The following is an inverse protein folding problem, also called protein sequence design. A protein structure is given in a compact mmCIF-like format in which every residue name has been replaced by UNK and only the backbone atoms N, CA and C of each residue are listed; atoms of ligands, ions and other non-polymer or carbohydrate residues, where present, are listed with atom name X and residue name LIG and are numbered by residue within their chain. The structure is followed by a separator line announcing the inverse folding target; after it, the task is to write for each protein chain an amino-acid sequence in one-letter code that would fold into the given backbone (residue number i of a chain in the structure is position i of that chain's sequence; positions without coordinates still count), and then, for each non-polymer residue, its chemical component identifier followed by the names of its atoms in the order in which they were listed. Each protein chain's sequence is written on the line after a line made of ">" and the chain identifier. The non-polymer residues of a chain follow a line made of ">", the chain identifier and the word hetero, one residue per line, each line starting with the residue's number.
data_IF_809864322084
#
_entry.id   IF_809864322084
#
_cell.length_a   1.000
_cell.length_b   1.000
_cell.length_c   1.000
_cell.angle_alpha   90.00
_cell.angle_beta   90.00
_cell.angle_gamma   90.00
#
_symmetry.space_group_name_H-M   'P 1'
#
loop_
_entity.id
_entity.type
_entity.pdbx_description
1 polymer ?
#
# COMPACT_ATOMS: atom_id res chain seq x y z
N UNK A 1 -25.95 65.01 -12.77
CA UNK A 1 -24.77 63.99 -13.19
C UNK A 1 -24.44 63.54 -11.37
N UNK A 2 -24.63 62.19 -10.87
CA UNK A 2 -23.77 62.15 -9.75
C UNK A 2 -23.86 60.26 -9.71
N UNK A 3 -22.41 60.52 -9.18
CA UNK A 3 -21.30 59.22 -9.32
C UNK A 3 -22.00 58.02 -9.01
N UNK A 4 -21.58 56.86 -10.16
CA UNK A 4 -21.71 55.39 -9.55
C UNK A 4 -21.02 54.98 -8.61
N UNK A 5 -21.08 54.09 -7.87
CA UNK A 5 -20.09 54.46 -6.76
C UNK A 5 -19.81 52.97 -6.63
N UNK A 6 -18.55 52.28 -8.27
CA UNK A 6 -18.18 50.98 -7.96
C UNK A 6 -18.04 50.27 -6.69
N UNK A 7 -18.50 49.58 -5.89
CA UNK A 7 -17.82 48.54 -4.91
C UNK A 7 -17.33 47.56 -5.57
N UNK A 8 -16.00 48.04 -5.90
CA UNK A 8 -14.77 46.69 -5.97
C UNK A 8 -15.04 45.96 -4.75
N UNK A 9 -15.91 44.91 -5.10
CA UNK A 9 -15.28 42.82 -4.33
C UNK A 9 -14.21 42.87 -4.81
N UNK A 10 -13.11 43.20 -3.62
CA UNK A 10 -11.88 42.20 -3.61
C UNK A 10 -12.56 40.99 -3.03
N UNK A 11 -12.34 40.06 -3.81
CA UNK A 11 -12.55 38.86 -3.94
C UNK A 11 -11.31 38.10 -2.96
N UNK A 12 -10.95 37.81 -1.82
CA UNK A 12 -9.99 37.11 -0.94
C UNK A 12 -9.11 36.23 -1.73
N UNK A 13 -8.44 36.18 -3.04
CA UNK A 13 -8.09 35.34 -4.35
C UNK A 13 -6.35 34.80 -3.71
N UNK A 14 -6.34 34.71 -2.11
CA UNK A 14 -5.02 34.32 -1.22
C UNK A 14 -5.27 33.32 -0.04
N UNK A 15 -6.31 33.51 0.60
CA UNK A 15 -6.54 32.60 1.69
C UNK A 15 -6.70 31.22 1.45
N UNK A 16 -7.36 30.45 0.14
CA UNK A 16 -7.94 29.52 -0.31
C UNK A 16 -7.25 28.53 -0.45
N UNK A 17 -6.28 28.79 -0.44
CA UNK A 17 -5.18 27.51 -1.15
C UNK A 17 -4.11 27.14 0.37
N UNK A 18 -4.35 27.79 1.31
CA UNK A 18 -3.79 27.72 2.70
C UNK A 18 -3.87 26.08 3.40
N UNK A 19 -5.30 25.61 2.79
CA UNK A 19 -5.66 24.28 3.47
C UNK A 19 -5.77 23.23 2.28
N UNK A 20 -5.10 22.86 1.73
CA UNK A 20 -4.75 22.19 0.95
C UNK A 20 -4.64 20.84 1.46
N UNK A 21 -5.18 19.78 1.68
CA UNK A 21 -4.74 18.49 2.68
C UNK A 21 -3.27 18.47 2.77
N UNK A 22 -2.28 18.30 3.65
CA UNK A 22 -0.58 17.99 3.82
C UNK A 22 -0.84 16.56 3.87
N UNK A 23 -0.41 16.06 2.58
CA UNK A 23 0.47 14.48 3.14
C UNK A 23 1.38 14.90 4.25
N UNK A 24 0.70 13.67 5.09
CA UNK A 24 2.16 13.68 5.94
C UNK A 24 3.19 12.84 5.24
N UNK A 25 4.42 13.20 5.49
CA UNK A 25 5.67 12.51 4.75
C UNK A 25 5.91 11.33 5.46
N UNK A 26 4.92 10.89 6.80
CA UNK A 26 5.33 9.79 7.15
C UNK A 26 4.18 8.66 6.12
N UNK A 27 3.42 8.55 5.18
CA UNK A 27 2.57 8.11 4.83
C UNK A 27 3.56 7.55 3.00
N UNK A 28 4.42 9.12 2.78
CA UNK A 28 5.02 8.80 1.58
C UNK A 28 6.69 8.08 2.00
N UNK A 29 6.96 7.95 2.82
CA UNK A 29 7.85 7.26 3.47
C UNK A 29 8.47 5.86 2.95
N UNK A 30 9.24 5.68 1.60
CA UNK A 30 9.94 4.62 1.18
C UNK A 30 10.44 3.90 2.34
N UNK A 31 10.63 3.91 3.12
CA UNK A 31 11.08 3.33 4.55
C UNK A 31 10.44 1.99 4.75
N UNK A 32 11.16 0.85 5.00
CA UNK A 32 10.64 -0.30 5.22
C UNK A 32 9.65 -0.26 6.74
N UNK A 33 8.56 -1.18 6.58
CA UNK A 33 7.78 -1.64 7.24
C UNK A 33 8.55 -1.81 8.16
N UNK A 34 8.51 -1.63 9.83
CA UNK A 34 9.02 -2.24 10.75
C UNK A 34 7.96 -3.80 11.05
N UNK A 35 6.85 -3.58 10.96
CA UNK A 35 5.46 -4.58 11.65
C UNK A 35 4.51 -5.05 10.36
N UNK A 36 3.82 -6.09 10.42
CA UNK A 36 2.76 -5.36 9.38
C UNK A 36 1.28 -4.28 9.81
N UNK A 37 1.31 -4.39 11.98
CA UNK A 37 0.79 -3.38 11.93
C UNK A 37 1.04 -1.84 12.14
N UNK A 38 2.44 -1.88 11.70
CA UNK A 38 3.07 -0.56 10.98
C UNK A 38 2.38 -0.43 9.49
N UNK A 39 2.61 -1.20 8.63
CA UNK A 39 1.80 -1.59 7.47
C UNK A 39 -0.20 -0.99 7.58
N UNK A 40 -0.75 -2.20 8.60
CA UNK A 40 -2.02 -1.47 9.07
C UNK A 40 -2.03 0.00 9.11
N UNK A 41 -1.17 0.32 10.06
CA UNK A 41 -1.63 2.15 10.20
C UNK A 41 -1.18 2.70 8.91
N UNK A 42 -0.14 2.66 8.21
CA UNK A 42 -0.06 3.36 7.24
C UNK A 42 -1.17 3.36 5.98
N UNK A 43 -2.07 1.93 6.10
CA UNK A 43 -3.08 1.76 5.06
C UNK A 43 -3.87 2.44 6.12
N UNK A 44 -4.29 2.66 7.00
CA UNK A 44 -5.30 3.90 7.83
C UNK A 44 -4.75 5.32 7.80
N UNK A 45 -3.77 5.61 7.62
CA UNK A 45 -3.29 6.98 7.42
C UNK A 45 -4.01 7.44 5.78
N UNK A 46 -3.34 6.13 4.92
CA UNK A 46 -3.87 6.59 3.27
C UNK A 46 -5.72 6.83 3.13
N UNK A 47 -6.45 5.88 3.74
CA UNK A 47 -7.61 5.64 3.94
C UNK A 47 -8.24 6.92 4.55
N UNK A 48 -7.71 7.80 5.21
CA UNK A 48 -8.20 8.82 5.50
C UNK A 48 -7.34 10.21 5.02
N UNK A 49 -6.38 10.12 4.11
CA UNK A 49 -5.54 11.30 3.32
C UNK A 49 -7.08 11.24 2.32
N UNK A 50 -7.34 9.45 1.83
CA UNK A 50 -8.39 9.94 0.68
C UNK A 50 -9.59 10.32 1.05
N UNK A 51 -10.42 10.18 2.64
CA UNK A 51 -11.24 10.54 3.00
C UNK A 51 -11.36 12.09 2.67
N UNK A 52 -10.42 13.22 2.85
CA UNK A 52 -9.78 14.34 2.93
C UNK A 52 -10.11 14.69 1.67
N UNK A 53 -9.28 13.90 0.95
CA UNK A 53 -9.70 13.78 -0.78
C UNK A 53 -11.21 14.04 -1.71
N UNK A 54 -11.47 13.10 -0.43
CA UNK A 54 -12.83 12.83 -1.56
C UNK A 54 -13.50 14.61 -1.03
N UNK A 55 -13.63 14.90 -0.08
CA UNK A 55 -14.04 16.06 0.17
C UNK A 55 -13.86 16.94 -0.14
N UNK A 56 -12.86 17.07 -0.34
CA UNK A 56 -11.83 17.95 -1.66
C UNK A 56 -12.55 18.47 -2.65
N UNK A 57 -12.98 16.92 -3.19
CA UNK A 57 -13.40 17.17 -4.70
C UNK A 57 -15.08 17.38 -4.73
N UNK A 58 -15.67 17.03 -3.24
CA UNK A 58 -16.97 17.91 -3.63
C UNK A 58 -16.94 19.21 -3.57
N UNK A 59 -15.82 20.02 -3.60
CA UNK A 59 -15.78 21.70 -3.42
C UNK A 59 -16.22 21.72 -5.00
N UNK A 60 -17.35 23.16 -5.10
CA UNK A 60 -17.34 23.42 -6.57
C UNK A 60 -16.42 24.11 -7.42
N UNK A 61 -15.33 24.86 -6.92
CA UNK A 61 -14.40 25.35 -7.31
C UNK A 61 -13.39 24.55 -7.57
N UNK A 62 -12.82 23.16 -7.10
CA UNK A 62 -12.18 22.19 -7.14
C UNK A 62 -13.25 21.58 -8.58
N UNK A 63 -13.67 21.50 -8.36
CA UNK A 63 -14.41 20.56 -9.58
C UNK A 63 -14.49 21.22 -11.06
N UNK A 64 -14.83 22.92 -10.73
CA UNK A 64 -14.46 23.71 -12.51
C UNK A 64 -13.39 23.28 -12.80
N UNK A 65 -11.89 23.51 -11.72
CA UNK A 65 -10.48 23.49 -11.79
C UNK A 65 -10.23 22.07 -12.24
N UNK A 66 -10.81 20.94 -12.29
CA UNK A 66 -10.74 19.94 -12.66
C UNK A 66 -11.54 18.90 -14.20
N UNK A 67 -12.49 19.90 -14.62
CA UNK A 67 -13.42 19.68 -15.24
C UNK A 67 -12.76 20.86 -16.70
N UNK A 68 -12.46 22.15 -16.65
CA UNK A 68 -12.23 22.95 -17.73
C UNK A 68 -10.86 23.23 -17.33
N UNK A 69 -10.19 23.58 -16.60
CA UNK A 69 -8.32 23.30 -16.81
C UNK A 69 -7.48 22.39 -16.30
N UNK A 70 -8.02 21.06 -16.55
CA UNK A 70 -7.17 19.76 -16.95
C UNK A 70 -6.53 19.82 -18.37
N UNK A 71 -5.76 19.20 -19.19
CA UNK A 71 -5.31 18.94 -20.41
C UNK A 71 -5.96 17.47 -20.09
N UNK A 72 -6.87 17.37 -21.17
CA UNK A 72 -7.13 15.72 -21.57
C UNK A 72 -6.24 14.46 -21.55
N UNK A 73 -4.92 14.62 -21.60
CA UNK A 73 -3.98 13.94 -21.34
C UNK A 73 -3.51 13.51 -19.75
N UNK A 74 -3.43 14.63 -19.21
CA UNK A 74 -3.42 14.97 -18.01
C UNK A 74 -4.62 13.93 -16.95
N UNK A 75 -5.79 14.03 -17.67
CA UNK A 75 -6.81 13.69 -17.34
C UNK A 75 -6.85 11.47 -17.12
N UNK A 76 -6.46 11.48 -19.02
CA UNK A 76 -6.33 10.04 -19.19
C UNK A 76 -5.25 9.18 -18.54
N UNK A 77 -4.15 9.80 -18.32
CA UNK A 77 -2.99 9.80 -17.58
C UNK A 77 -3.44 9.16 -15.80
N UNK A 78 -4.08 10.15 -15.13
CA UNK A 78 -4.57 10.42 -14.32
C UNK A 78 -5.36 8.71 -13.78
N UNK A 79 -6.50 8.63 -15.14
CA UNK A 79 -7.19 7.47 -14.82
C UNK A 79 -7.12 6.65 -14.87
N UNK A 80 -6.19 6.02 -16.12
CA UNK A 80 -5.21 4.97 -15.96
C UNK A 80 -4.58 4.71 -14.97
N UNK A 81 -3.94 6.04 -13.82
CA UNK A 81 -3.30 5.52 -12.89
C UNK A 81 -3.83 5.12 -11.44
N UNK A 82 -5.52 5.44 -11.77
CA UNK A 82 -6.50 4.77 -10.59
C UNK A 82 -6.87 3.45 -11.36
N UNK A 83 -6.74 3.18 -12.33
CA UNK A 83 -6.83 1.12 -12.67
C UNK A 83 -5.79 0.67 -12.21
N UNK A 84 -4.19 0.87 -12.23
CA UNK A 84 -3.28 0.42 -11.77
C UNK A 84 -3.30 0.55 -10.32
N UNK A 85 -3.56 1.67 -9.98
CA UNK A 85 -3.52 1.11 -8.28
C UNK A 85 -4.49 -0.12 -8.01
N UNK A 86 -5.94 -0.24 -8.67
CA UNK A 86 -6.98 -1.13 -8.01
C UNK A 86 -6.68 -2.37 -8.60
N UNK A 87 -5.82 -2.38 -9.53
CA UNK A 87 -5.24 -3.52 -9.94
C UNK A 87 -3.77 -4.12 -8.72
N UNK A 88 -2.73 -3.21 -8.22
CA UNK A 88 -1.89 -3.23 -6.98
C UNK A 88 -2.63 -3.41 -6.14
N UNK A 89 -3.50 -2.78 -5.37
CA UNK A 89 -4.72 -3.03 -4.01
C UNK A 89 -5.02 -4.67 -4.60
N UNK A 90 -5.68 -5.24 -5.50
CA UNK A 90 -6.33 -6.52 -5.94
C UNK A 90 -5.02 -7.66 -6.32
N UNK A 91 -4.00 -7.25 -6.28
CA UNK A 91 -2.83 -8.08 -6.47
C UNK A 91 -1.89 -8.20 -4.77
N UNK A 92 -1.97 -7.19 -4.33
CA UNK A 92 -1.75 -6.77 -2.86
C UNK A 92 -2.75 -7.64 -1.97
N UNK A 93 -4.27 -7.77 -1.97
CA UNK A 93 -5.07 -9.04 -0.88
C UNK A 93 -4.62 -10.16 -1.40
N UNK A 94 -4.40 -10.74 -2.96
CA UNK A 94 -4.10 -12.09 -3.23
C UNK A 94 -3.22 -12.85 -2.62
N UNK A 95 -2.50 -11.60 -2.36
CA UNK A 95 -1.31 -12.16 -1.74
C UNK A 95 -0.91 -12.07 0.04
N UNK A 96 -1.58 -11.42 0.38
CA UNK A 96 -1.79 -11.26 1.82
C UNK A 96 -2.89 -12.39 2.30
N UNK A 97 -3.90 -12.43 1.44
CA UNK A 97 -5.15 -13.68 1.49
C UNK A 97 -4.00 -15.14 1.38
N UNK A 98 -2.97 -15.44 0.79
CA UNK A 98 -2.66 -16.61 1.02
C UNK A 98 -1.51 -16.48 1.90
N UNK A 99 -0.91 -15.84 2.30
CA UNK A 99 -0.31 -15.59 3.48
C UNK A 99 -1.05 -15.56 5.17
N UNK A 100 -2.37 -15.29 4.80
CA UNK A 100 -3.25 -15.61 6.04
C UNK A 100 -3.74 -16.95 5.71
N UNK A 101 -4.54 -17.33 4.62
CA UNK A 101 -3.89 -18.93 4.62
C UNK A 101 -2.55 -19.93 5.40
N UNK A 102 -1.90 -19.54 5.02
CA UNK A 102 -0.44 -20.41 5.24
C UNK A 102 -0.52 -20.51 6.70
N UNK A 103 -1.03 -19.14 7.65
CA UNK A 103 -0.13 -19.27 8.83
C UNK A 103 -1.61 -19.38 9.40
N UNK A 104 -2.65 -19.23 8.68
CA UNK A 104 -3.58 -20.78 9.87
C UNK A 104 -3.72 -22.23 9.57
N UNK A 105 -2.91 -22.57 8.04
CA UNK A 105 -2.74 -23.83 8.14
C UNK A 105 -1.78 -24.38 8.79
N UNK A 106 -0.92 -23.72 8.99
CA UNK A 106 0.16 -24.23 9.54
C UNK A 106 -0.10 -24.04 11.14
N UNK A 107 -0.70 -23.05 11.68
CA UNK A 107 -1.31 -23.14 13.27
C UNK A 107 -2.37 -24.43 13.41
N UNK A 108 -3.37 -24.66 12.56
CA UNK A 108 -3.98 -25.77 12.26
C UNK A 108 -2.91 -27.21 12.71
N UNK A 109 -2.07 -27.77 12.09
CA UNK A 109 -1.27 -28.73 11.63
C UNK A 109 -0.35 -28.42 13.13
N UNK A 110 0.22 -27.57 13.41
CA UNK A 110 0.81 -27.65 14.92
C UNK A 110 -0.49 -27.81 16.10
N UNK A 111 -1.49 -27.37 15.91
CA UNK A 111 -2.70 -27.89 17.24
C UNK A 111 -2.82 -29.68 16.58
N UNK A 112 -3.15 -30.05 15.64
CA UNK A 112 -2.71 -31.62 15.15
C UNK A 112 -2.17 -32.05 15.30
N UNK A 113 -0.77 -31.62 15.87
CA UNK A 113 0.69 -32.29 15.88
C UNK A 113 1.42 -32.77 14.27
N UNK A 114 0.78 -32.60 13.35
CA UNK A 114 0.84 -33.09 11.97
C UNK A 114 2.31 -31.88 11.60
N UNK A 115 3.53 -31.67 12.16
CA UNK A 115 4.00 -30.69 12.18
C UNK A 115 5.18 -30.65 10.96
N UNK A 116 5.43 -32.11 10.76
CA UNK A 116 6.40 -32.16 9.73
C UNK A 116 5.30 -31.94 8.31
N UNK A 117 4.21 -32.58 7.84
CA UNK A 117 3.49 -32.18 6.87
C UNK A 117 3.14 -30.32 7.00
N UNK A 118 2.75 -30.03 8.08
CA UNK A 118 2.16 -28.37 7.74
C UNK A 118 3.46 -27.69 7.72
N UNK A 119 4.72 -27.87 8.28
CA UNK A 119 5.66 -27.21 7.69
C UNK A 119 6.51 -27.09 6.39
N UNK A 120 6.17 -28.64 5.60
CA UNK A 120 6.66 -28.48 4.17
C UNK A 120 5.53 -27.68 3.35
N UNK A 121 4.43 -27.89 4.32
CA UNK A 121 3.11 -27.30 3.35
C UNK A 121 3.01 -25.72 3.21
N UNK A 122 3.52 -25.15 4.76
CA UNK A 122 3.64 -23.48 4.41
C UNK A 122 4.74 -23.20 3.77
N UNK A 123 6.30 -24.05 3.85
CA UNK A 123 7.54 -23.58 2.88
C UNK A 123 7.32 -23.71 1.65
N UNK A 124 6.56 -24.79 1.18
CA UNK A 124 6.31 -24.89 -0.35
C UNK A 124 5.15 -23.07 -0.40
N UNK A 125 4.61 -23.11 -0.01
CA UNK A 125 3.37 -22.00 0.26
C UNK A 125 4.08 -20.67 0.29
N UNK A 126 5.18 -20.80 1.04
CA UNK A 126 5.84 -19.49 1.13
C UNK A 126 6.74 -19.56 -0.07
N UNK A 127 7.39 -20.52 -0.78
CA UNK A 127 7.99 -19.95 -1.76
C UNK A 127 7.05 -19.52 -3.32
N UNK A 128 5.99 -20.01 -2.93
CA UNK A 128 4.59 -19.44 -4.14
C UNK A 128 4.38 -18.05 -4.24
N UNK A 129 4.24 -18.02 -2.70
CA UNK A 129 3.92 -16.28 -2.48
C UNK A 129 4.87 -15.19 -3.00
N UNK A 130 6.31 -16.17 -2.47
CA UNK A 130 7.46 -14.87 -3.04
C UNK A 130 7.53 -14.73 -4.55
N UNK A 131 7.00 -15.82 -5.53
CA UNK A 131 7.28 -15.88 -6.76
C UNK A 131 5.71 -15.16 -7.18
N UNK A 132 4.33 -14.75 -6.34
CA UNK A 132 3.68 -14.04 -6.74
C UNK A 132 4.12 -12.39 -6.70
N UNK A 133 4.66 -12.38 -5.67
CA UNK A 133 5.23 -11.03 -5.40
C UNK A 133 6.22 -10.55 -6.48
N UNK A 134 7.32 -11.37 -7.03
CA UNK A 134 7.55 -11.31 -7.87
C UNK A 134 7.34 -11.10 -9.32
N UNK A 135 6.21 -11.83 -9.81
CA UNK A 135 5.42 -11.18 -10.82
C UNK A 135 4.53 -10.17 -10.67
N UNK A 136 4.49 -9.61 -8.99
CA UNK A 136 3.55 -8.59 -9.49
C UNK A 136 4.89 -7.39 -9.37
N UNK A 137 5.64 -7.11 -10.29
CA UNK A 137 7.25 -6.49 -10.33
C UNK A 137 6.33 -5.11 -11.47
N UNK A 138 5.04 -5.36 -12.17
CA UNK A 138 4.98 -4.21 -12.93
C UNK A 138 5.09 -2.68 -11.91
N UNK A 139 4.21 -2.76 -10.62
CA UNK A 139 4.41 -1.37 -9.79
C UNK A 139 5.72 -0.77 -9.45
N UNK A 140 6.51 -1.37 -10.41
CA UNK A 140 8.00 -0.96 -9.91
C UNK A 140 8.55 0.37 -11.37
N UNK A 141 7.57 -0.53 -12.45
CA UNK A 141 7.95 -0.11 -13.96
C UNK A 141 6.74 1.48 -14.27
N UNK A 142 6.35 1.25 -13.51
CA UNK A 142 4.47 2.31 -14.02
C UNK A 142 5.12 3.76 -12.67
N UNK A 143 5.95 3.81 -11.83
CA UNK A 143 5.91 4.85 -11.53
C UNK A 143 6.31 6.64 -12.04
N UNK A 144 6.55 6.31 -12.96
CA UNK A 144 7.00 7.71 -13.96
C UNK A 144 5.15 8.64 -14.00
N UNK A 145 4.57 8.56 -13.17
CA UNK A 145 3.04 9.35 -13.18
C UNK A 145 3.34 10.64 -13.48
N UNK A 146 2.57 11.28 -14.21
CA UNK A 146 3.07 12.89 -14.34
C UNK A 146 4.43 14.02 -14.71
N UNK A 147 5.38 13.35 -15.34
CA UNK A 147 6.69 13.56 -16.18
C UNK A 147 6.27 15.20 -16.75
N UNK A 148 6.16 16.14 -16.19
CA UNK A 148 5.91 17.03 -17.85
C UNK A 148 5.18 18.14 -17.89
N UNK A 149 4.27 18.18 -16.80
CA UNK A 149 3.39 19.39 -16.63
C UNK A 149 3.18 20.20 -15.02
N UNK A 150 3.20 21.47 -15.46
CA UNK A 150 2.84 22.45 -14.32
C UNK A 150 1.70 21.67 -13.55
N UNK A 151 1.84 21.13 -12.33
CA UNK A 151 0.66 20.82 -11.82
C UNK A 151 0.07 21.67 -10.86
N UNK A 152 -1.23 21.96 -10.58
CA UNK A 152 -1.80 22.57 -9.89
C UNK A 152 -2.07 21.66 -8.52
N UNK A 153 -2.44 22.46 -7.48
CA UNK A 153 -2.11 21.66 -5.95
C UNK A 153 -2.68 20.62 -5.79
N UNK A 154 -3.99 21.14 -6.27
CA UNK A 154 -4.97 19.42 -5.89
C UNK A 154 -4.60 18.05 -7.17
N UNK A 155 -3.85 18.97 -8.28
CA UNK A 155 -3.86 17.94 -9.08
C UNK A 155 -2.08 16.82 -8.37
N UNK A 156 -1.10 17.89 -7.90
CA UNK A 156 0.04 17.25 -7.38
C UNK A 156 -0.44 16.42 -6.06
N UNK A 157 -1.63 16.67 -5.00
CA UNK A 157 -2.64 16.18 -3.83
C UNK A 157 -2.64 14.74 -4.51
N UNK A 158 -3.55 14.65 -5.54
CA UNK A 158 -3.61 13.05 -6.45
C UNK A 158 -2.77 12.50 -6.87
N UNK A 159 -1.61 12.76 -7.42
CA UNK A 159 -0.73 12.37 -7.52
C UNK A 159 0.45 11.96 -6.52
N UNK A 160 0.91 13.18 -5.23
CA UNK A 160 1.43 12.52 -4.68
C UNK A 160 0.52 11.09 -3.45
N UNK A 161 -0.68 11.09 -3.39
CA UNK A 161 -1.70 10.42 -3.10
C UNK A 161 -1.56 8.80 -3.20
N UNK A 162 -1.60 8.57 -4.63
CA UNK A 162 -1.30 7.58 -5.58
C UNK A 162 0.14 7.10 -5.59
N UNK A 163 0.69 7.56 -5.52
CA UNK A 163 2.12 7.46 -5.53
C UNK A 163 2.66 6.94 -3.63
N UNK A 164 2.12 7.55 -2.42
CA UNK A 164 2.01 7.01 -1.76
C UNK A 164 1.30 5.75 -1.10
N UNK A 165 0.18 4.91 -2.29
CA UNK A 165 -0.48 3.94 -1.92
C UNK A 165 0.78 2.63 -2.90
N UNK A 166 0.91 3.34 -3.95
CA UNK A 166 1.95 2.55 -4.60
C UNK A 166 3.01 2.21 -3.55
N UNK A 167 3.81 2.98 -3.05
CA UNK A 167 5.06 3.15 -2.16
C UNK A 167 4.82 2.10 -0.83
N UNK A 168 3.76 1.65 -0.59
CA UNK A 168 3.18 1.49 0.30
C UNK A 168 3.01 -0.26 0.27
N UNK A 169 2.44 -0.49 -1.03
CA UNK A 169 1.84 -1.69 -1.55
C UNK A 169 3.27 -2.50 -1.97
N UNK A 170 4.54 -1.45 -2.46
CA UNK A 170 5.63 -2.17 -2.81
C UNK A 170 6.53 -2.37 -1.52
N UNK A 171 6.03 -1.80 -0.19
CA UNK A 171 7.58 -1.52 0.92
C UNK A 171 6.56 -2.81 1.56
N UNK A 172 5.40 -3.22 1.40
CA UNK A 172 4.26 -4.43 2.05
C UNK A 172 4.72 -5.98 1.03
N UNK A 173 4.85 -5.73 -0.16
CA UNK A 173 5.85 -6.77 -0.98
C UNK A 173 6.92 -6.48 -0.48
N UNK A 174 8.04 -5.71 -0.46
CA UNK A 174 9.33 -6.17 0.60
C UNK A 174 9.41 -6.96 1.42
N UNK A 175 8.65 -6.54 2.71
CA UNK A 175 8.20 -7.07 4.02
C UNK A 175 7.93 -8.36 3.73
N UNK A 176 7.06 -8.91 2.96
CA UNK A 176 6.64 -9.87 3.10
C UNK A 176 7.65 -11.04 2.25
N UNK A 177 8.13 -10.46 1.43
CA UNK A 177 9.33 -11.03 0.56
C UNK A 177 10.55 -12.40 2.09
N UNK A 178 10.86 -10.98 2.94
CA UNK A 178 11.87 -10.78 3.87
C UNK A 178 13.09 -11.35 3.15
N UNK A 179 14.18 -10.63 3.22
CA UNK A 179 15.92 -10.54 2.88
C UNK A 179 15.95 -11.98 3.77
N UNK A 180 16.56 -12.79 2.72
CA UNK A 180 17.19 -13.93 3.80
C UNK A 180 18.49 -13.64 4.27
N UNK A 181 18.87 -13.76 5.51
CA UNK A 181 19.77 -13.85 6.18
C UNK A 181 20.22 -15.58 5.82
N UNK A 182 21.34 -15.78 4.96
CA UNK A 182 21.68 -17.16 4.60
C UNK A 182 21.01 -18.59 4.66
N UNK A 183 20.82 -18.86 3.25
CA UNK A 183 20.60 -20.17 2.86
C UNK A 183 20.66 -20.93 1.40
N UNK A 184 21.68 -20.44 0.56
CA UNK A 184 21.94 -21.43 -0.19
C UNK A 184 23.09 -20.98 -0.74
N UNK A 185 23.98 -22.18 -0.83
CA UNK A 185 25.23 -22.31 -1.50
C UNK A 185 25.73 -22.00 -2.99
N UNK A 186 25.54 -20.87 -3.09
CA UNK A 186 25.88 -20.06 -4.29
C UNK A 186 26.56 -19.15 -4.51
N UNK A 187 27.76 -19.05 -4.99
CA UNK A 187 29.11 -17.94 -5.06
C UNK A 187 28.84 -16.51 -5.44
N UNK A 188 27.16 -16.63 -5.89
CA UNK A 188 26.93 -15.12 -6.33
C UNK A 188 26.44 -14.38 -5.34
N UNK A 189 26.30 -14.67 -4.09
CA UNK A 189 25.76 -14.05 -3.15
C UNK A 189 26.21 -12.79 -2.77
N UNK A 190 27.12 -12.29 -3.30
CA UNK A 190 28.47 -11.52 -3.05
C UNK A 190 28.22 -9.91 -3.58
N UNK A 191 26.95 -9.62 -3.97
CA UNK A 191 27.03 -8.29 -4.49
C UNK A 191 25.46 -7.31 -4.07
N UNK A 192 24.83 -8.21 -2.65
CA UNK A 192 23.63 -7.38 -2.03
C UNK A 192 23.74 -7.24 -0.72
N UNK A 193 25.20 -7.01 -0.69
CA UNK A 193 25.84 -6.93 0.97
C UNK A 193 25.29 -4.99 1.42
N UNK A 194 24.57 -4.88 1.77
CA UNK A 194 24.47 -2.90 2.39
C UNK A 194 23.14 -2.55 2.70
N UNK A 195 21.77 -3.43 2.35
CA UNK A 195 20.74 -3.16 3.31
C UNK A 195 20.50 -4.41 4.42
N UNK A 196 20.99 -3.50 5.93
CA UNK A 196 20.55 -4.44 7.01
C UNK A 196 19.34 -5.76 6.58
N UNK A 197 19.21 -6.77 7.13
CA UNK A 197 18.17 -7.86 6.97
C UNK A 197 17.55 -7.52 8.19
N UNK A 198 16.40 -6.39 7.50
CA UNK A 198 15.37 -6.48 8.41
C UNK A 198 14.40 -7.73 8.76
N UNK A 199 14.58 -8.16 9.52
CA UNK A 199 13.87 -9.15 10.36
C UNK A 199 12.25 -9.27 10.33
N UNK A 200 11.28 -9.87 9.94
CA UNK A 200 10.41 -9.65 9.58
C UNK A 200 9.51 -10.51 10.39
N UNK A 201 8.34 -10.28 10.70
CA UNK A 201 7.27 -11.29 10.85
C UNK A 201 7.59 -12.84 10.11
N UNK A 202 7.21 -12.42 8.80
CA UNK A 202 7.63 -13.80 7.96
C UNK A 202 9.15 -14.82 8.26
N UNK A 203 9.86 -13.67 8.58
CA UNK A 203 11.43 -14.34 8.40
C UNK A 203 11.56 -15.40 9.71
N UNK A 204 10.79 -14.54 10.75
CA UNK A 204 10.47 -15.27 12.16
C UNK A 204 9.63 -16.17 12.46
N UNK A 205 8.72 -16.52 11.93
CA UNK A 205 8.24 -17.58 11.51
C UNK A 205 8.70 -18.71 10.85
N UNK A 206 9.66 -18.02 9.78
CA UNK A 206 10.05 -19.14 8.82
C UNK A 206 11.55 -19.96 9.41
N UNK A 207 12.18 -18.86 10.84
CA UNK A 207 13.44 -19.01 11.66
C UNK A 207 12.98 -20.09 12.85
N UNK A 208 11.67 -20.23 13.37
CA UNK A 208 11.27 -20.17 14.40
C UNK A 208 10.65 -22.22 14.04
N UNK A 209 10.49 -21.88 12.70
CA UNK A 209 9.61 -23.18 12.07
C UNK A 209 10.92 -24.38 12.02
N UNK A 210 11.83 -23.81 11.13
CA UNK A 210 13.16 -24.66 11.36
C UNK A 210 13.72 -25.29 12.29
N UNK A 211 14.08 -24.31 13.37
CA UNK A 211 14.45 -24.40 14.72
C UNK A 211 13.25 -25.55 15.37
N UNK A 212 12.09 -25.39 15.17
CA UNK A 212 11.31 -26.13 15.40
C UNK A 212 11.12 -27.92 15.37
N UNK A 213 11.83 -27.78 13.51
CA UNK A 213 11.51 -29.00 13.08
C UNK A 213 13.18 -29.75 13.44
N UNK A 214 14.15 -29.25 14.18
CA UNK A 214 15.02 -29.02 14.18
C UNK A 214 15.57 -30.02 15.37
N UNK A 215 14.86 -29.31 16.67
CA UNK A 215 15.26 -29.47 17.99
C UNK A 215 14.60 -30.01 18.64
N UNK A 216 12.72 -29.88 18.34
CA UNK A 216 12.21 -30.57 18.99
C UNK A 216 11.42 -30.56 20.13
N UNK A 217 11.33 -29.19 20.60
CA UNK A 217 10.85 -28.58 21.53
C UNK A 217 10.05 -26.97 21.51
N UNK A 218 8.82 -26.68 22.20
CA UNK A 218 8.10 -25.60 22.34
C UNK A 218 7.30 -24.94 21.68
N UNK A 219 6.81 -25.84 21.21
CA UNK A 219 5.14 -25.43 20.75
C UNK A 219 4.47 -24.70 21.23
N UNK A 220 4.30 -24.07 22.20
CA UNK A 220 3.78 -23.19 23.21
C UNK A 220 3.86 -21.55 22.60
N UNK A 221 5.42 -21.57 22.56
CA UNK A 221 5.79 -20.03 21.87
C UNK A 221 5.31 -19.71 20.31
N UNK A 222 5.46 -21.04 19.89
CA UNK A 222 5.55 -21.26 18.22
C UNK A 222 3.53 -20.38 17.93
N UNK A 223 2.69 -21.17 18.34
CA UNK A 223 1.69 -21.14 18.04
C UNK A 223 1.10 -19.12 18.78
N UNK A 224 1.72 -18.87 19.93
CA UNK A 224 1.42 -17.35 19.86
C UNK A 224 1.99 -16.45 18.99
N UNK A 225 3.01 -17.20 18.40
CA UNK A 225 3.31 -16.05 17.09
C UNK A 225 2.96 -16.27 16.21
N UNK A 226 2.32 -17.41 15.62
CA UNK A 226 1.58 -17.66 14.25
C UNK A 226 0.54 -16.97 14.65
N UNK A 227 -0.56 -16.82 15.86
CA UNK A 227 -2.42 -16.23 15.82
C UNK A 227 -1.68 -14.50 15.95
N UNK A 228 -0.37 -14.11 16.54
CA UNK A 228 -0.12 -12.65 16.55
C UNK A 228 0.15 -12.36 14.66
N UNK A 229 0.66 -13.04 14.37
CA UNK A 229 0.94 -12.83 12.80
C UNK A 229 -0.29 -13.06 12.09
N UNK A 230 -1.29 -14.03 12.05
CA UNK A 230 -2.55 -13.93 11.44
C UNK A 230 -3.07 -12.73 11.96
N UNK A 231 -3.61 -12.06 13.02
CA UNK A 231 -4.17 -11.09 13.57
C UNK A 231 -3.47 -10.12 12.87
N UNK A 232 -2.26 -9.23 12.83
CA UNK A 232 -2.06 -8.70 12.11
C UNK A 232 -1.69 -8.45 10.27
N UNK A 233 -1.97 -9.68 9.77
CA UNK A 233 -2.67 -9.61 8.72
C UNK A 233 -3.65 -9.83 8.04
N UNK A 234 -4.41 -10.38 8.73
CA UNK A 234 -5.93 -9.88 9.09
C UNK A 234 -6.03 -8.14 9.16
N UNK A 235 -5.68 -7.52 9.73
CA UNK A 235 -5.25 -6.02 9.96
C UNK A 235 -5.42 -5.24 8.50
N UNK A 236 -4.37 -6.13 7.88
CA UNK A 236 -3.95 -5.50 6.40
C UNK A 236 -4.52 -5.75 5.72
N UNK A 237 -5.09 -6.78 5.71
CA UNK A 237 -6.23 -7.23 4.62
C UNK A 237 -7.52 -6.89 4.59
N UNK A 238 -7.88 -6.26 5.65
CA UNK A 238 -9.47 -5.02 5.75
C UNK A 238 -8.76 -4.04 5.57
N UNK A 239 -7.69 -3.89 6.06
CA UNK A 239 -7.23 -2.26 5.58
C UNK A 239 -7.00 -2.01 3.98
N UNK A 240 -6.81 -3.27 3.09
CA UNK A 240 -6.26 -2.91 2.03
C UNK A 240 -7.35 -3.18 0.96
N UNK A 241 -8.97 -3.92 1.62
CA UNK A 241 -10.35 -3.90 1.05
C UNK A 241 -10.71 -2.64 1.13
N UNK A 242 -10.96 -1.84 2.39
CA UNK A 242 -11.51 -0.45 2.61
C UNK A 242 -10.70 0.18 2.04
N UNK A 243 -9.56 0.20 1.41
CA UNK A 243 -8.65 1.09 0.37
C UNK A 243 -9.46 1.09 -1.05
N UNK A 244 -9.19 -0.46 -0.87
CA UNK A 244 -9.72 -0.09 -2.45
C UNK A 244 -11.19 -0.15 -2.47
N UNK A 245 -11.98 -0.08 -1.87
CA UNK A 245 -13.29 0.58 -2.43
C UNK A 245 -13.35 1.65 -2.21
N UNK A 246 -12.54 2.48 -1.54
CA UNK A 246 -12.41 4.27 -1.17
C UNK A 246 -11.55 4.31 -3.06
N UNK A 247 -10.81 4.11 -2.89
CA UNK A 247 -10.09 4.22 -4.46
C UNK A 247 -11.41 4.64 -5.80
N UNK A 248 -11.89 3.07 -5.45
CA UNK A 248 -13.29 3.04 -6.38
C UNK A 248 -14.00 3.99 -6.47
N UNK A 249 -14.36 4.55 -5.13
CA UNK A 249 -15.82 5.93 -5.02
C UNK A 249 -14.90 7.17 -5.48
N UNK A 250 -13.36 7.16 -4.88
CA UNK A 250 -12.25 8.67 -5.85
C UNK A 250 -12.71 8.72 -6.71
N UNK A 251 -12.31 7.14 -7.26
CA UNK A 251 -12.38 7.57 -9.19
C UNK A 251 -14.14 7.78 -10.01
N UNK A 252 -14.94 7.18 -9.36
CA UNK A 252 -16.35 7.14 -9.60
C UNK A 252 -16.39 9.34 -9.61
N UNK A 253 -16.20 9.52 -9.05
CA UNK A 253 -16.13 11.00 -8.10
C UNK A 253 -15.47 11.80 -9.38
N UNK A 254 -14.14 11.97 -9.76
CA UNK A 254 -13.68 11.83 -10.36
C UNK A 254 -14.04 11.71 -12.05
N UNK A 255 -14.54 10.94 -12.07
CA UNK A 255 -15.03 10.44 -13.83
C UNK A 255 -16.43 11.73 -13.65
N UNK A 256 -17.46 11.52 -12.79
CA UNK A 256 -18.20 12.17 -13.15
C UNK A 256 -18.28 13.75 -13.12
N UNK A 257 -16.76 14.39 -12.10
CA UNK A 257 -16.49 16.07 -12.41
C UNK A 257 -16.07 16.25 -13.95
N UNK A 258 -15.52 14.79 -14.44
CA UNK A 258 -14.95 15.06 -15.77
C UNK A 258 -15.85 15.03 -16.88
N UNK A 259 -17.26 14.86 -16.64
CA UNK A 259 -18.34 13.98 -17.47
C UNK A 259 -19.72 15.52 -17.52
N UNK A 260 -19.00 16.44 -16.82
CA UNK A 260 -19.99 17.52 -16.81
C UNK A 260 -19.16 18.51 -17.22
#
# INVERSE_FOLDING_TARGET
>A
MALQHTRSCSFPCGVQEAAIVKVDESLLSESAPSSLSSVADRIKGLQNLYESIDDLLLLPHIQRSIAHECPEKYVDEMMEGYIMLLDACAAAKDVVSVAKRDAQELLSGVRRRTHAEAASAYLSSRRKLRKMVQKASFLRKKQNLGKGYEMRPVEKLLMDAKSAILGMISSLFFYMMGTKAHSCGSLVAKIMESRRVEETEFTKVDAALMSFMHNGDDGVKFDDVLKSMECSIQMVEDGLECLFRRLIKTRVVLLNILSH
#
